data_IF_715574781318
#
_entry.id   IF_715574781318
#
_cell.length_a   1.000
_cell.length_b   1.000
_cell.length_c   1.000
_cell.angle_alpha   90.00
_cell.angle_beta   90.00
_cell.angle_gamma   90.00
#
_symmetry.space_group_name_H-M   'P 1'
#
loop_
_entity.id
_entity.type
_entity.pdbx_description
1 polymer ?
#
# COMPACT_ATOMS: atom_id res chain seq x y z
N UNK A 1 29.74 -21.40 1.33
CA UNK A 1 28.86 -20.77 2.29
C UNK A 1 28.69 -19.78 2.21
N UNK A 2 27.25 -20.25 1.39
CA UNK A 2 26.14 -19.08 0.81
C UNK A 2 24.55 -19.33 1.14
N UNK A 3 24.26 -20.74 2.07
CA UNK A 3 23.06 -20.90 2.76
C UNK A 3 22.64 -20.23 3.85
N UNK A 4 23.41 -19.48 4.75
CA UNK A 4 23.07 -18.10 5.78
C UNK A 4 22.74 -16.92 5.51
N UNK A 5 23.10 -16.50 4.31
CA UNK A 5 22.42 -15.37 3.81
C UNK A 5 20.90 -15.52 3.23
N UNK A 6 21.02 -16.55 2.42
CA UNK A 6 19.33 -16.20 2.23
C UNK A 6 18.28 -16.18 3.25
N UNK A 7 18.88 -16.77 4.57
CA UNK A 7 17.41 -16.42 5.32
C UNK A 7 17.21 -15.35 5.93
N UNK A 8 18.42 -14.47 5.34
CA UNK A 8 18.18 -13.55 6.30
C UNK A 8 16.99 -12.44 5.77
N UNK A 9 17.80 -12.52 3.74
CA UNK A 9 16.70 -11.80 3.15
C UNK A 9 15.40 -12.29 3.30
N UNK A 10 15.10 -13.81 3.21
CA UNK A 10 13.94 -14.44 3.77
C UNK A 10 13.05 -13.95 4.73
N UNK A 11 13.44 -13.25 5.88
CA UNK A 11 13.24 -13.15 7.23
C UNK A 11 12.91 -11.56 7.21
N UNK A 12 13.59 -10.69 6.66
CA UNK A 12 13.24 -9.27 6.38
C UNK A 12 11.92 -9.34 5.44
N UNK A 13 11.63 -9.68 3.91
CA UNK A 13 10.28 -9.69 3.73
C UNK A 13 9.11 -10.19 4.52
N UNK A 14 9.14 -10.69 5.51
CA UNK A 14 7.97 -10.61 6.43
C UNK A 14 7.97 -9.65 6.95
N UNK A 15 9.00 -8.32 7.26
CA UNK A 15 8.44 -7.43 8.15
C UNK A 15 7.77 -6.14 7.34
N UNK A 16 8.20 -6.55 5.90
CA UNK A 16 7.46 -4.87 5.55
C UNK A 16 6.24 -5.18 5.03
N UNK A 17 5.47 -6.30 5.77
CA UNK A 17 4.12 -6.29 5.44
C UNK A 17 3.12 -6.33 6.46
N UNK A 18 3.99 -5.37 7.75
CA UNK A 18 3.41 -4.76 8.79
C UNK A 18 3.08 -3.69 8.54
N UNK A 19 1.48 -3.28 8.85
CA UNK A 19 0.53 -2.05 8.51
C UNK A 19 0.03 -1.92 7.00
N UNK A 20 -0.06 -2.54 6.32
CA UNK A 20 -0.65 -2.55 4.79
C UNK A 20 -2.10 -3.61 5.06
N UNK A 21 -2.74 -3.20 4.61
CA UNK A 21 -4.33 -3.48 3.75
C UNK A 21 -4.10 -3.45 2.47
N UNK A 22 -4.34 -4.16 1.42
CA UNK A 22 -4.36 -4.19 0.17
C UNK A 22 -5.70 -5.31 -0.59
N UNK A 23 -6.20 -4.38 -1.80
CA UNK A 23 -7.44 -4.72 -2.53
C UNK A 23 -7.11 -4.53 -4.10
N UNK A 24 -7.32 -5.60 -4.62
CA UNK A 24 -6.86 -5.10 -6.48
C UNK A 24 -8.38 -5.26 -6.96
N UNK A 25 -8.61 -4.44 -7.55
CA UNK A 25 -9.12 -4.10 -8.88
C UNK A 25 -9.43 -3.92 -9.79
N UNK A 26 -10.42 -4.62 -11.08
CA UNK A 26 -10.65 -4.95 -12.57
C UNK A 26 -11.13 -3.91 -12.87
N UNK A 27 -10.98 -2.86 -13.30
CA UNK A 27 -12.15 -1.87 -13.46
C UNK A 27 -12.49 -1.89 -15.16
N UNK A 28 -13.65 -2.77 -15.90
CA UNK A 28 -14.03 -2.94 -17.06
C UNK A 28 -14.16 -1.67 -18.11
N UNK A 29 -14.89 -0.68 -17.30
CA UNK A 29 -15.39 0.74 -17.36
C UNK A 29 -14.77 1.95 -16.51
N UNK A 30 -14.33 2.94 -17.63
CA UNK A 30 -13.79 4.34 -16.61
C UNK A 30 -15.07 4.21 -15.21
N UNK A 31 -14.96 5.21 -14.03
CA UNK A 31 -15.10 5.56 -13.08
C UNK A 31 -15.98 7.11 -13.55
N UNK A 32 -17.23 7.25 -13.69
CA UNK A 32 -17.41 8.23 -14.16
C UNK A 32 -18.61 9.05 -12.67
N UNK A 33 -17.83 9.06 -11.42
CA UNK A 33 -19.01 9.19 -10.33
C UNK A 33 -19.52 10.85 -10.27
N UNK A 34 -20.68 11.26 -10.13
CA UNK A 34 -20.89 12.99 -9.87
C UNK A 34 -20.38 13.36 -8.91
N UNK A 35 -19.71 13.93 -8.65
CA UNK A 35 -19.02 14.85 -7.35
C UNK A 35 -20.40 15.12 -6.41
N UNK A 36 -19.99 14.12 -5.17
CA UNK A 36 -20.94 14.44 -4.14
C UNK A 36 -19.76 14.99 -3.32
N UNK A 37 -20.21 16.15 -3.14
CA UNK A 37 -19.63 17.42 -1.98
C UNK A 37 -19.07 16.60 -0.51
N UNK A 38 -19.25 15.69 -0.15
CA UNK A 38 -19.18 15.34 1.35
C UNK A 38 -18.46 13.56 1.15
N UNK A 39 -18.18 13.26 0.00
CA UNK A 39 -17.27 11.80 0.17
C UNK A 39 -15.95 12.12 -0.45
N UNK A 40 -15.18 11.74 0.22
CA UNK A 40 -13.68 11.80 0.04
C UNK A 40 -13.31 11.05 -1.25
N UNK A 41 -13.15 11.96 -2.46
CA UNK A 41 -12.14 11.27 -4.21
C UNK A 41 -10.73 11.16 -3.81
N UNK A 42 -10.80 10.07 -4.31
CA UNK A 42 -9.39 9.80 -4.95
C UNK A 42 -9.13 9.87 -6.55
N UNK A 43 -8.27 10.55 -6.89
CA UNK A 43 -8.42 10.78 -8.16
C UNK A 43 -7.01 10.02 -8.70
N UNK A 44 -6.92 9.77 -9.97
CA UNK A 44 -5.53 9.42 -10.50
C UNK A 44 -4.43 10.05 -10.65
N UNK A 45 -4.24 11.72 -10.49
CA UNK A 45 -3.69 12.35 -10.10
C UNK A 45 -2.69 12.45 -8.98
N UNK A 46 -3.67 11.95 -8.14
CA UNK A 46 -3.19 12.06 -6.68
C UNK A 46 -3.32 10.59 -6.23
N UNK A 47 -1.88 9.51 -6.90
CA UNK A 47 -1.38 8.38 -6.41
C UNK A 47 -1.72 7.69 -4.85
N UNK A 48 -1.86 9.34 -4.35
CA UNK A 48 -1.83 9.37 -2.23
C UNK A 48 -2.16 9.98 -2.14
N UNK A 49 -3.78 9.55 -1.06
CA UNK A 49 -4.44 10.40 -0.10
C UNK A 49 -4.61 10.42 1.30
N UNK A 50 -3.97 10.84 2.02
CA UNK A 50 -3.60 10.90 3.63
C UNK A 50 -5.42 11.71 4.07
N UNK A 51 -5.91 10.86 4.85
CA UNK A 51 -6.56 11.16 5.74
C UNK A 51 -6.47 10.93 7.30
N UNK A 52 -7.15 11.60 8.02
CA UNK A 52 -7.16 11.57 9.36
C UNK A 52 -8.34 10.50 9.75
N UNK A 53 -8.23 10.08 10.55
CA UNK A 53 -9.65 9.05 11.29
C UNK A 53 -9.43 9.27 12.46
N UNK A 54 -10.37 9.31 13.09
CA UNK A 54 -10.86 9.19 15.05
C UNK A 54 -11.94 7.58 14.80
N UNK A 55 -10.98 6.68 15.58
CA UNK A 55 -10.90 5.32 15.02
C UNK A 55 -11.47 5.00 16.34
N UNK A 56 -12.50 4.20 16.88
CA UNK A 56 -13.07 3.78 17.80
C UNK A 56 -13.17 2.05 18.16
N UNK A 57 -13.34 1.56 19.19
CA UNK A 57 -12.76 -0.62 19.44
C UNK A 57 -14.29 -0.97 18.52
N UNK A 58 -15.19 0.17 18.56
CA UNK A 58 -16.34 -0.54 17.50
C UNK A 58 -16.38 -0.36 16.01
N UNK A 59 -16.23 -1.23 15.36
CA UNK A 59 -16.20 -1.27 13.44
C UNK A 59 -16.48 -0.03 13.37
N UNK A 60 -16.09 0.78 12.65
CA UNK A 60 -16.50 1.67 11.36
C UNK A 60 -16.36 1.87 10.41
N UNK A 61 -17.35 2.35 9.71
CA UNK A 61 -17.29 1.90 8.28
C UNK A 61 -17.26 3.54 7.18
N UNK A 62 -16.47 4.19 6.13
CA UNK A 62 -16.50 5.11 5.83
C UNK A 62 -16.19 4.72 4.12
N UNK A 63 -17.47 5.48 3.51
CA UNK A 63 -17.13 4.92 2.33
C UNK A 63 -16.55 6.32 1.38
N UNK A 64 -15.54 5.74 0.54
CA UNK A 64 -14.66 6.54 -0.52
C UNK A 64 -14.77 6.67 -1.74
N UNK A 65 -15.22 7.67 -2.71
CA UNK A 65 -15.22 7.85 -3.99
C UNK A 65 -14.24 7.61 -4.58
N UNK A 66 -14.04 6.43 -5.64
CA UNK A 66 -13.21 6.51 -6.82
C UNK A 66 -13.47 7.43 -8.16
N UNK A 67 -12.72 7.92 -8.24
CA UNK A 67 -13.45 9.42 -9.89
C UNK A 67 -12.28 9.38 -10.98
N UNK A 68 -12.29 9.19 -11.95
CA UNK A 68 -11.44 9.75 -12.87
C UNK A 68 -10.64 8.52 -13.25
N UNK A 69 -10.79 6.96 -12.55
CA UNK A 69 -9.96 6.25 -13.28
C UNK A 69 -10.90 5.42 -14.42
N UNK A 70 -9.41 5.20 -15.26
CA UNK A 70 -9.71 4.40 -16.56
C UNK A 70 -10.56 3.21 -16.50
N UNK A 71 -10.22 2.24 -17.37
CA UNK A 71 -10.48 0.89 -17.36
C UNK A 71 -8.99 0.25 -17.27
N UNK A 72 -9.06 -0.54 -16.39
CA UNK A 72 -7.59 -1.22 -16.37
C UNK A 72 -7.47 -1.88 -14.94
N UNK A 73 -6.76 -2.52 -14.39
CA UNK A 73 -6.73 -3.60 -12.87
C UNK A 73 -5.40 -2.72 -12.22
N UNK A 74 -6.19 -2.18 -11.25
CA UNK A 74 -5.26 -1.10 -9.85
C UNK A 74 -5.68 -2.48 -8.65
N UNK A 75 -4.34 -1.64 -7.86
CA UNK A 75 -4.20 -2.12 -6.35
C UNK A 75 -4.56 -0.92 -5.41
N UNK A 76 -5.29 -1.03 -4.15
CA UNK A 76 -5.51 -0.15 -3.91
C UNK A 76 -5.42 -0.53 -2.46
N UNK A 77 -4.13 0.25 -2.00
CA UNK A 77 -3.48 -0.12 -0.58
C UNK A 77 -3.90 1.22 0.59
N UNK A 78 -4.11 0.44 1.54
CA UNK A 78 -4.15 1.32 2.92
C UNK A 78 -2.98 0.77 3.77
N UNK A 79 -1.87 2.23 4.12
CA UNK A 79 -0.84 2.35 5.06
C UNK A 79 -1.36 3.34 6.50
N UNK A 80 -1.12 2.75 7.32
CA UNK A 80 -0.92 3.11 8.64
C UNK A 80 0.36 3.19 9.33
N UNK A 81 0.63 3.79 10.36
CA UNK A 81 1.79 4.38 11.29
C UNK A 81 1.82 2.92 12.11
N UNK A 82 3.11 2.21 12.39
CA UNK A 82 3.23 1.11 13.36
C UNK A 82 2.70 1.60 14.56
N UNK A 83 2.83 3.00 14.87
CA UNK A 83 2.60 3.69 16.55
C UNK A 83 1.14 3.77 16.69
N UNK A 84 0.19 3.35 15.74
CA UNK A 84 -1.33 3.26 15.69
C UNK A 84 -2.04 2.04 15.37
N UNK A 85 -2.07 1.22 15.74
CA UNK A 85 -2.23 0.03 16.08
C UNK A 85 -3.78 0.08 15.12
N UNK A 86 -4.19 -0.57 14.41
CA UNK A 86 -5.66 -0.31 13.58
C UNK A 86 -6.03 -1.99 12.85
N UNK A 87 -6.90 -2.15 13.04
CA UNK A 87 -7.38 -3.02 11.68
C UNK A 87 -8.44 -2.40 10.38
N UNK A 88 -8.03 -2.64 9.59
CA UNK A 88 -8.52 -2.05 8.69
C UNK A 88 -9.02 -3.33 7.70
N UNK A 89 -10.05 -3.20 6.66
CA UNK A 89 -10.60 -4.49 6.17
C UNK A 89 -11.03 -3.48 4.23
N UNK A 90 -10.85 -3.39 3.86
CA UNK A 90 -11.61 -2.97 2.34
C UNK A 90 -12.19 -3.94 1.35
N UNK A 91 -13.07 -3.12 1.35
CA UNK A 91 -14.20 -3.83 -0.03
C UNK A 91 -14.91 -2.90 -0.80
N UNK A 92 -15.21 -3.69 -2.43
CA UNK A 92 -15.57 -2.72 -3.35
C UNK A 92 -16.71 -3.22 -3.49
N UNK A 93 -17.55 -2.56 -4.02
CA UNK A 93 -18.93 -3.06 -4.25
C UNK A 93 -18.58 -2.33 -5.71
N UNK A 94 -18.67 -3.51 -7.08
CA UNK A 94 -19.01 -3.47 -8.51
C UNK A 94 -20.04 -2.61 -8.35
N UNK A 95 -21.54 -2.38 -7.89
CA UNK A 95 -22.72 -2.13 -8.49
C UNK A 95 -22.38 -0.55 -8.88
N UNK A 96 -22.43 0.05 -6.93
CA UNK A 96 -22.19 1.08 -6.46
C UNK A 96 -20.90 1.95 -7.47
N UNK A 97 -19.81 1.29 -7.43
CA UNK A 97 -17.93 2.07 -7.91
C UNK A 97 -17.58 2.32 -6.62
N UNK A 98 -18.19 1.71 -5.47
CA UNK A 98 -17.58 2.68 -4.10
C UNK A 98 -16.86 1.85 -3.50
N UNK A 99 -15.56 2.68 -2.72
CA UNK A 99 -15.15 1.17 -1.87
C UNK A 99 -15.41 1.77 -0.22
N UNK A 100 -15.48 0.86 0.24
CA UNK A 100 -16.53 0.67 2.03
C UNK A 100 -14.64 0.09 2.38
N UNK A 101 -14.36 1.29 3.39
CA UNK A 101 -13.04 1.05 4.49
C UNK A 101 -13.68 1.04 5.65
N UNK A 102 -13.49 -0.44 6.22
CA UNK A 102 -13.76 -0.89 7.78
C UNK A 102 -12.42 -0.34 8.50
N UNK A 103 -12.38 0.67 9.68
CA UNK A 103 -11.70 0.84 10.06
C UNK A 103 -12.42 0.31 12.23
N UNK A 104 -11.03 -0.17 12.44
CA UNK A 104 -11.28 -0.24 14.34
C UNK A 104 -9.97 0.02 14.88
N UNK A 105 -10.19 0.70 16.21
CA UNK A 105 -8.92 0.50 16.93
C UNK A 105 -8.61 -1.41 17.79
N UNK A 106 -7.78 -1.54 17.47
CA UNK A 106 -7.22 -3.05 17.99
C UNK A 106 -5.70 -2.51 18.81
N UNK A 107 -5.75 -2.60 19.83
CA UNK A 107 -4.78 -2.04 20.81
C UNK A 107 -4.70 -1.87 22.19
N UNK A 108 -4.36 -2.84 22.56
CA UNK A 108 -4.13 -2.93 24.93
C UNK A 108 -2.95 -1.53 24.83
N UNK A 109 -3.44 -0.97 26.11
CA UNK A 109 -2.63 -0.13 26.38
C UNK A 109 -2.90 0.05 28.36
N UNK A 110 -2.18 -0.20 28.74
CA UNK A 110 -2.03 0.22 30.44
C UNK A 110 -3.03 1.72 30.98
N UNK A 111 -2.67 2.10 29.95
CA UNK A 111 -3.03 3.87 30.40
C UNK A 111 -4.47 3.74 29.97
N UNK A 112 -5.32 3.83 31.27
CA UNK A 112 -6.95 3.49 31.06
C UNK A 112 -7.69 4.75 30.08
N UNK A 113 -7.20 6.03 29.92
CA UNK A 113 -7.69 7.21 29.04
C UNK A 113 -8.00 6.73 27.64
N UNK A 114 -6.52 5.77 27.22
CA UNK A 114 -6.48 4.91 25.35
C UNK A 114 -7.38 3.91 25.29
N UNK A 115 -7.37 3.39 26.32
CA UNK A 115 -8.54 2.30 26.19
C UNK A 115 -9.98 3.31 26.22
N UNK A 116 -10.53 4.05 26.08
CA UNK A 116 -11.62 4.42 26.72
C UNK A 116 -11.84 5.25 25.02
N UNK A 117 -10.72 5.72 24.68
CA UNK A 117 -10.57 7.05 24.15
C UNK A 117 -9.46 6.80 23.10
N UNK A 118 -9.42 6.22 21.74
CA UNK A 118 -8.33 6.38 20.73
C UNK A 118 -7.81 7.21 20.26
N UNK A 119 -6.31 7.57 20.35
CA UNK A 119 -6.07 8.90 19.65
C UNK A 119 -6.28 8.61 17.73
N UNK A 120 -6.65 9.68 17.39
CA UNK A 120 -6.73 10.06 16.01
C UNK A 120 -5.71 9.31 15.05
N UNK A 121 -5.51 8.91 14.19
CA UNK A 121 -4.70 8.26 13.43
C UNK A 121 -4.91 8.90 11.99
N UNK A 122 -3.13 9.37 11.34
CA UNK A 122 -3.33 9.56 9.75
C UNK A 122 -3.18 8.09 9.04
N UNK A 123 -3.86 7.50 8.00
CA UNK A 123 -4.11 6.80 7.40
C UNK A 123 -3.86 7.15 5.64
N UNK A 124 -2.77 6.78 4.95
CA UNK A 124 -2.78 7.10 3.48
C UNK A 124 -3.51 5.64 2.22
N UNK A 125 -4.41 6.34 1.66
CA UNK A 125 -5.03 5.27 0.82
C UNK A 125 -3.88 5.57 -0.70
N UNK A 126 -3.36 4.78 -0.96
CA UNK A 126 -2.66 4.29 -2.04
C UNK A 126 -3.45 4.01 -3.44
N UNK A 127 -3.46 4.31 -4.83
CA UNK A 127 -3.98 3.48 -5.58
C UNK A 127 -2.86 3.60 -6.93
N UNK A 128 -2.44 2.06 -7.16
CA UNK A 128 -1.51 1.85 -8.04
C UNK A 128 -2.42 1.04 -9.66
N UNK A 129 -1.75 1.36 -10.70
CA UNK A 129 -2.01 0.88 -11.49
C UNK A 129 -1.30 -0.63 -11.53
N UNK A 130 -1.85 -1.85 -11.87
CA UNK A 130 -1.09 -2.56 -12.10
C UNK A 130 -0.89 -3.25 -13.66
N UNK A 131 0.59 -3.48 -13.42
CA UNK A 131 1.02 -3.79 -15.39
C UNK A 131 1.40 -5.10 -15.14
N UNK A 132 1.43 -6.14 -16.12
CA UNK A 132 1.88 -7.42 -15.37
C UNK A 132 2.13 -8.26 -14.51
N UNK A 133 0.76 -8.08 -13.82
CA UNK A 133 0.72 -8.40 -12.11
C UNK A 133 1.00 -7.75 -11.43
N UNK A 134 2.01 -6.71 -11.18
CA UNK A 134 2.81 -6.36 -10.34
C UNK A 134 2.28 -4.58 -10.35
N UNK A 135 2.52 -3.77 -9.14
CA UNK A 135 2.31 -2.18 -8.99
C UNK A 135 3.05 -1.98 -9.43
N UNK A 136 2.70 -0.83 -10.26
CA UNK A 136 3.89 0.34 -10.90
C UNK A 136 4.72 0.75 -10.51
N UNK A 137 4.58 0.94 -9.33
CA UNK A 137 5.68 1.46 -8.40
C UNK A 137 7.22 0.28 -8.00
N UNK A 138 6.46 -0.83 -8.01
CA UNK A 138 7.46 -2.04 -7.68
C UNK A 138 8.29 -2.24 -8.93
N UNK A 139 7.38 -2.41 -10.39
CA UNK A 139 8.29 -2.69 -11.52
C UNK A 139 9.51 -1.79 -11.53
N UNK A 140 9.47 -0.19 -11.23
CA UNK A 140 10.68 0.50 -10.92
C UNK A 140 11.78 -0.03 -10.04
N UNK A 141 11.40 -0.41 -8.92
CA UNK A 141 12.35 -1.13 -8.17
C UNK A 141 12.80 -2.16 -9.13
N UNK A 142 11.72 -3.40 -9.16
CA UNK A 142 12.80 -4.37 -9.92
C UNK A 142 13.60 -3.97 -10.81
N UNK A 143 13.10 -3.28 -11.96
CA UNK A 143 14.15 -3.00 -12.87
C UNK A 143 15.21 -2.54 -12.28
N UNK A 144 15.43 -1.71 -11.56
CA UNK A 144 16.59 -1.18 -11.17
C UNK A 144 17.54 -2.22 -10.60
N UNK A 145 16.91 -3.38 -9.56
CA UNK A 145 17.70 -4.21 -8.83
C UNK A 145 18.36 -4.91 -10.11
N UNK A 146 17.34 -5.78 -10.85
CA UNK A 146 17.94 -6.28 -12.02
C UNK A 146 19.25 -5.78 -12.65
N UNK A 147 19.02 -4.33 -13.17
CA UNK A 147 19.76 -3.74 -14.06
C UNK A 147 21.10 -3.33 -13.18
N UNK A 148 21.34 -2.94 -11.83
CA UNK A 148 22.37 -2.62 -10.99
C UNK A 148 22.60 -4.01 -10.46
N UNK A 149 21.95 -5.29 -10.55
CA UNK A 149 23.27 -6.51 -10.43
C UNK A 149 23.98 -6.82 -11.55
N UNK A 150 23.15 -6.60 -12.74
CA UNK A 150 23.51 -6.85 -14.40
C UNK A 150 25.19 -6.22 -14.45
N UNK A 151 24.74 -4.91 -14.03
CA UNK A 151 26.09 -3.29 -14.41
C UNK A 151 26.84 -4.17 -12.88
N UNK A 152 26.34 -4.40 -12.07
CA UNK A 152 28.04 -4.61 -11.09
C UNK A 152 28.52 -6.10 -10.95
N UNK A 153 27.74 -6.93 -12.05
CA UNK A 153 28.42 -8.19 -12.56
C UNK A 153 29.33 -8.12 -13.49
N UNK A 154 29.24 -7.19 -14.68
CA UNK A 154 30.10 -6.50 -15.53
C UNK A 154 31.09 -5.77 -15.13
N UNK A 155 30.42 -4.80 -14.13
CA UNK A 155 31.90 -3.86 -13.72
C UNK A 155 32.98 -4.71 -12.81
N UNK A 156 32.60 -5.34 -11.87
CA UNK A 156 33.31 -6.49 -11.18
C UNK A 156 34.47 -7.06 -12.40
N UNK A 157 33.72 -7.81 -13.48
CA UNK A 157 34.74 -8.47 -13.93
C UNK A 157 35.61 -7.22 -15.11
N UNK A 158 35.42 -6.26 -15.25
CA UNK A 158 36.68 -5.63 -15.79
C UNK A 158 37.34 -5.09 -14.84
N UNK A 159 37.11 -4.51 -13.93
CA UNK A 159 38.06 -3.92 -12.49
C UNK A 159 39.01 -5.22 -12.41
N UNK A 160 38.31 -6.60 -12.39
CA UNK A 160 39.43 -7.86 -12.24
C UNK A 160 40.32 -7.58 -13.00
N UNK A 161 40.22 -7.45 -14.39
CA UNK A 161 41.03 -7.49 -15.65
C UNK A 161 41.91 -6.45 -16.07
N UNK A 162 41.38 -5.46 -14.93
CA UNK A 162 42.23 -4.05 -14.54
C UNK A 162 43.60 -4.20 -13.68
N UNK A 163 43.02 -4.51 -12.75
CA UNK A 163 44.19 -5.24 -11.49
C UNK A 163 45.29 -6.32 -11.58
N UNK A 164 44.66 -7.59 -12.73
CA UNK A 164 45.54 -8.47 -13.45
C UNK A 164 46.38 -7.88 -13.85
N UNK A 165 46.10 -6.77 -14.48
CA UNK A 165 47.25 -6.58 -15.66
C UNK A 165 48.62 -5.90 -15.20
#
# INVERSE_FOLDING_TARGET
>A
MYFGQLWCFLSLLHVVWGNTESLRLSLHSSIYSPLSSSALTVTPESSRVAITIEPQFTPQDKQIQLSGFASGSYELRVCWPASSPLVFRLRFDATSQQLLLTYTADYYSHIQSLQKTPLPATIDIIVDEVWFGLPRDLLAVVAMAVGGGIGSYFASSWIYEYINQ
#
